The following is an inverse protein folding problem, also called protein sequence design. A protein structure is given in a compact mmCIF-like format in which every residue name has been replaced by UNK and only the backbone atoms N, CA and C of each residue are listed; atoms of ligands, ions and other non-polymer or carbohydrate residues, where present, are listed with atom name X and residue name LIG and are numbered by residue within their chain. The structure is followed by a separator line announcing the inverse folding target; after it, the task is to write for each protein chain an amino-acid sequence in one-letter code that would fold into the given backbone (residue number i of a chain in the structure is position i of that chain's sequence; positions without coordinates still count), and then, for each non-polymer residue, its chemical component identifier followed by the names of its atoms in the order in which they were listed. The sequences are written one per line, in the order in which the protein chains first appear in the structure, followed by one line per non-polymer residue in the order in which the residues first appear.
data_IF_053246352566
#
_entry.id   IF_053246352566
#
_cell.length_a   1.000
_cell.length_b   1.000
_cell.length_c   1.000
_cell.angle_alpha   90.00
_cell.angle_beta   90.00
_cell.angle_gamma   90.00
#
_symmetry.space_group_name_H-M   'P 1'
#
loop_
_entity.id
_entity.type
_entity.pdbx_description
1 polymer ?
#
# COMPACT_ATOMS: atom_id res chain seq x y z
N UNK A 1 15.85 1.03 -14.15
CA UNK A 1 15.29 -0.71 -14.17
C UNK A 1 15.75 -0.49 -12.80
N UNK A 2 15.44 -0.16 -11.56
CA UNK A 2 15.54 -0.39 -10.59
C UNK A 2 14.39 -0.65 -9.50
N UNK A 3 13.13 -0.71 -10.04
CA UNK A 3 11.88 -0.73 -9.27
C UNK A 3 11.69 -2.44 -8.82
N UNK A 4 11.33 -3.02 -9.92
CA UNK A 4 11.15 -4.51 -9.76
C UNK A 4 11.48 -5.27 -8.65
N UNK A 5 12.91 -5.52 -8.79
CA UNK A 5 13.58 -6.11 -7.74
C UNK A 5 13.26 -5.68 -6.46
N UNK A 6 13.23 -4.47 -6.06
CA UNK A 6 13.04 -3.83 -4.84
C UNK A 6 11.39 -4.44 -4.71
N UNK A 7 10.73 -4.57 -5.16
CA UNK A 7 9.11 -4.88 -5.01
C UNK A 7 9.19 -6.27 -4.30
N UNK A 8 9.44 -7.00 -5.34
CA UNK A 8 9.50 -8.41 -5.16
C UNK A 8 10.55 -8.43 -3.49
N UNK A 9 11.48 -8.25 -3.31
CA UNK A 9 11.66 -8.23 -2.10
C UNK A 9 11.34 -7.77 -1.25
N UNK A 10 10.85 -6.71 -1.22
CA UNK A 10 9.86 -6.35 0.02
C UNK A 10 8.58 -6.84 0.58
N UNK A 11 7.92 -7.64 -0.80
CA UNK A 11 7.19 -8.29 -1.28
C UNK A 11 7.28 -9.81 -0.22
N UNK A 12 8.70 -10.32 -0.61
CA UNK A 12 9.00 -11.66 -0.25
C UNK A 12 9.79 -11.09 1.57
N UNK A 13 9.79 -10.50 2.11
CA UNK A 13 9.90 -10.12 3.55
C UNK A 13 9.30 -9.87 3.88
N UNK A 14 7.54 -9.30 3.16
CA UNK A 14 6.30 -9.43 4.59
C UNK A 14 5.72 -11.13 4.26
N UNK A 15 5.30 -11.08 5.79
CA UNK A 15 4.65 -12.73 6.23
C UNK A 15 3.46 -12.76 5.47
N UNK A 16 3.04 -13.93 5.50
CA UNK A 16 1.89 -14.01 4.94
C UNK A 16 0.52 -13.47 5.04
N UNK A 17 0.92 -13.35 6.77
CA UNK A 17 -0.82 -12.28 7.25
C UNK A 17 -0.63 -11.00 6.92
N UNK A 18 0.64 -10.66 6.45
CA UNK A 18 0.85 -9.15 5.76
C UNK A 18 0.25 -9.33 4.58
N UNK A 19 1.05 -10.14 3.91
CA UNK A 19 0.39 -9.83 2.62
C UNK A 19 -0.99 -10.04 2.25
N UNK A 20 -1.56 -10.57 3.08
CA UNK A 20 -3.38 -10.95 3.30
C UNK A 20 -3.65 -9.87 3.29
N UNK A 21 -3.09 -9.15 4.49
CA UNK A 21 -3.57 -7.70 4.89
C UNK A 21 -3.47 -6.37 3.54
N UNK A 22 -1.98 -6.54 3.48
CA UNK A 22 -2.05 -5.47 2.33
C UNK A 22 -2.96 -5.94 0.88
N UNK A 23 -3.05 -7.21 0.60
CA UNK A 23 -3.95 -7.56 -0.53
C UNK A 23 -5.45 -6.56 -0.31
N UNK A 24 -5.88 -7.26 0.95
CA UNK A 24 -7.30 -6.55 1.55
C UNK A 24 -7.13 -4.35 1.25
N UNK A 25 -5.98 -4.69 2.14
CA UNK A 25 -6.06 -2.83 1.95
C UNK A 25 -6.20 -2.28 0.38
N UNK A 26 -5.67 -3.38 -0.71
CA UNK A 26 -5.17 -2.84 -2.42
C UNK A 26 -6.66 -2.95 -3.06
N UNK A 27 -7.55 -3.71 -2.09
CA UNK A 27 -8.96 -3.82 -2.99
C UNK A 27 -9.82 -2.82 -2.46
N UNK A 28 -9.71 -1.80 -1.90
CA UNK A 28 -10.13 -0.48 -0.95
C UNK A 28 -9.56 0.19 -1.81
N UNK A 29 -10.81 1.24 -2.08
CA UNK A 29 -10.57 2.26 -2.76
C UNK A 29 -10.03 3.71 -2.53
N UNK A 30 -10.17 3.35 -0.97
CA UNK A 30 -9.87 4.86 0.51
C UNK A 30 -9.34 3.51 1.20
N UNK A 31 -8.17 4.33 2.11
CA UNK A 31 -7.46 3.27 3.45
C UNK A 31 -8.26 4.22 4.54
N UNK A 32 -8.46 3.31 5.62
CA UNK A 32 -8.60 4.31 6.74
C UNK A 32 -7.10 4.72 7.10
N UNK A 33 -6.88 5.33 8.27
CA UNK A 33 -6.36 5.76 9.07
C UNK A 33 -5.13 4.75 9.50
N UNK A 34 -5.65 3.21 10.24
CA UNK A 34 -5.25 2.46 10.39
C UNK A 34 -5.00 1.29 9.39
N UNK A 35 -5.55 1.74 8.50
CA UNK A 35 -4.61 0.59 7.42
C UNK A 35 -3.34 1.52 6.60
N UNK A 36 -3.76 2.58 6.61
CA UNK A 36 -2.67 3.81 5.72
C UNK A 36 -1.46 3.37 6.84
N UNK A 37 -1.71 3.44 8.12
CA UNK A 37 -0.35 3.50 9.26
C UNK A 37 -0.07 1.93 9.17
N UNK A 38 -0.48 1.03 8.89
CA UNK A 38 0.23 -0.38 8.52
C UNK A 38 0.51 -0.62 7.40
N UNK A 39 0.43 -0.47 5.90
CA UNK A 39 1.11 0.07 5.04
C UNK A 39 2.17 0.73 5.11
N UNK A 40 2.31 2.13 5.36
CA UNK A 40 3.17 2.65 5.80
C UNK A 40 5.02 1.77 6.74
N UNK A 41 3.66 1.33 7.71
CA UNK A 41 5.14 0.17 8.57
C UNK A 41 5.55 -0.59 8.04
N UNK A 42 5.12 -1.08 6.92
CA UNK A 42 5.53 -2.51 5.90
C UNK A 42 6.73 -1.78 5.35
N UNK A 43 7.25 -0.45 5.34
CA UNK A 43 8.15 0.50 4.66
C UNK A 43 7.88 0.16 2.59
N UNK A 44 7.20 0.47 2.03
CA UNK A 44 6.54 0.04 0.45
C UNK A 44 7.59 0.82 -0.23
N UNK A 45 8.54 0.89 -1.54
CA UNK A 45 9.27 0.84 -2.06
C UNK A 45 8.74 2.11 -2.81
N UNK A 46 7.07 2.45 -3.03
CA UNK A 46 6.47 3.43 -3.04
C UNK A 46 5.59 3.83 -1.93
N UNK A 47 5.29 4.81 -1.60
CA UNK A 47 4.72 5.50 -0.38
C UNK A 47 3.09 5.28 -0.61
N UNK A 48 2.54 5.50 0.55
CA UNK A 48 1.15 5.76 0.29
C UNK A 48 0.85 7.39 -0.77
N UNK A 49 -0.15 7.59 -1.50
CA UNK A 49 -0.84 8.46 -2.32
C UNK A 49 -1.49 9.01 -1.07
N UNK A 50 -0.99 10.17 0.06
CA UNK A 50 -2.56 10.99 1.07
C UNK A 50 -2.82 12.04 0.01
N UNK A 51 -4.11 12.03 -0.04
CA UNK A 51 -4.26 13.73 -0.70
C UNK A 51 -4.91 14.07 0.63
N UNK A 52 -4.80 15.29 1.39
CA UNK A 52 -5.21 16.02 2.03
C UNK A 52 -5.99 17.17 1.28
N UNK A 53 -7.64 17.04 0.70
CA UNK A 53 -8.11 18.31 0.27
C UNK A 53 -8.71 18.89 1.84
N UNK A 54 -8.28 20.25 1.33
CA UNK A 54 -9.21 21.26 2.15
C UNK A 54 -10.06 20.97 2.91
N UNK A 55 -11.35 20.00 2.21
CA UNK A 55 -12.77 19.84 2.85
C UNK A 55 -12.83 18.51 3.38
N UNK A 56 -11.95 17.81 3.41
CA UNK A 56 -11.68 16.51 3.67
C UNK A 56 -11.61 16.55 5.65
N UNK A 57 -12.21 15.81 6.47
CA UNK A 57 -12.20 16.14 8.48
C UNK A 57 -10.96 15.48 8.65
N UNK A 58 -10.57 14.25 7.15
CA UNK A 58 -9.49 13.44 7.47
C UNK A 58 -8.94 13.13 6.52
N UNK A 59 -7.34 12.82 6.29
CA UNK A 59 -6.50 12.97 5.11
C UNK A 59 -7.12 11.21 4.56
N UNK A 60 -7.64 11.37 3.45
CA UNK A 60 -8.22 10.26 2.69
C UNK A 60 -6.71 9.70 2.34
N UNK A 61 -5.87 8.64 2.70
CA UNK A 61 -4.80 7.73 2.03
C UNK A 61 -5.33 6.86 1.38
N UNK A 62 -4.72 6.83 0.23
CA UNK A 62 -4.99 5.60 -0.83
C UNK A 62 -4.19 5.33 -1.03
N UNK A 63 -3.74 4.05 -1.68
CA UNK A 63 -2.48 3.37 -1.85
C UNK A 63 -2.00 4.03 -3.77
N UNK A 64 -1.07 4.15 -3.74
CA UNK A 64 -0.40 4.41 -5.52
C UNK A 64 -1.06 3.66 -6.60
N UNK A 65 -1.01 3.88 -7.55
CA UNK A 65 -2.19 3.01 -8.59
C UNK A 65 -1.19 2.10 -8.94
N UNK A 66 0.23 1.76 -8.96
CA UNK A 66 1.74 1.49 -9.25
C UNK A 66 1.32 -0.14 -7.98
N UNK A 67 1.27 0.47 -6.67
CA UNK A 67 1.46 -0.03 -5.47
C UNK A 67 0.27 -1.65 -5.34
N UNK A 68 -1.04 -0.82 -6.10
CA UNK A 68 -1.84 -1.62 -5.88
C UNK A 68 -2.00 -2.61 -7.09
N UNK A 69 -1.59 -2.17 -8.16
CA UNK A 69 -1.02 -3.39 -9.57
C UNK A 69 -0.10 -3.98 -9.20
N UNK A 70 1.33 -3.60 -8.32
CA UNK A 70 1.93 -4.81 -8.33
C UNK A 70 1.14 -5.92 -7.25
N UNK A 71 0.56 -5.32 -5.60
CA UNK A 71 -0.16 -6.05 -4.78
C UNK A 71 -0.72 -7.30 -5.78
N UNK A 72 -2.10 -6.80 -6.76
CA UNK A 72 -3.15 -7.47 -7.30
C UNK A 72 -1.96 -8.80 -8.25
N UNK A 73 -0.81 -8.46 -8.69
CA UNK A 73 -0.07 -8.90 -9.72
C UNK A 73 0.68 -10.79 -8.92
N UNK A 74 0.53 -9.98 -7.17
CA UNK A 74 0.76 -11.32 -7.06
C UNK A 74 0.21 -12.44 -6.51
N UNK A 75 0.58 -13.55 -6.44
CA UNK A 75 -0.09 -14.75 -6.32
C UNK A 75 -0.81 -15.28 -5.17
#
# INVERSE_FOLDING_TARGET
MVNEDLWAKWWAAQSEDRRARLKSAAEQDRLDADTAQFVLSTSPPIGLSGSKWETEAAFSWSMSPSLREFIRAQP
#
